data_IF_183518891060
#
_entry.id   IF_183518891060
#
_cell.length_a   1.000
_cell.length_b   1.000
_cell.length_c   1.000
_cell.angle_alpha   90.00
_cell.angle_beta   90.00
_cell.angle_gamma   90.00
#
_symmetry.space_group_name_H-M   'P 1'
#
loop_
_entity.id
_entity.type
_entity.pdbx_description
1 polymer ?
#
# COMPACT_ATOMS: atom_id res chain seq x y z
N UNK A 1 10.88 19.35 -7.59
CA UNK A 1 12.33 19.74 -8.36
C UNK A 1 12.13 21.33 -7.98
N UNK A 2 13.07 22.02 -7.74
CA UNK A 2 13.67 22.64 -7.16
C UNK A 2 15.02 23.22 -6.15
N UNK A 3 15.37 22.60 -5.74
CA UNK A 3 16.79 23.58 -5.19
C UNK A 3 17.19 24.49 -5.94
N UNK A 4 17.25 25.83 -5.68
CA UNK A 4 17.75 26.71 -5.92
C UNK A 4 19.15 26.63 -5.23
N UNK A 5 20.54 26.67 -6.19
CA UNK A 5 21.69 26.65 -5.61
C UNK A 5 21.94 27.86 -6.29
N UNK A 6 22.65 29.06 -5.30
CA UNK A 6 23.00 29.97 -5.74
C UNK A 6 24.95 30.48 -5.33
N UNK A 7 25.46 30.49 -6.30
CA UNK A 7 26.89 30.23 -5.59
C UNK A 7 27.22 31.66 -5.32
N UNK A 8 27.82 31.96 -4.03
CA UNK A 8 28.56 32.92 -2.98
C UNK A 8 28.85 34.44 -4.35
N UNK A 9 28.54 35.72 -3.49
CA UNK A 9 30.07 36.66 -3.29
C UNK A 9 30.21 36.56 -2.53
N UNK A 10 31.36 37.22 -1.97
CA UNK A 10 32.03 38.07 -0.70
C UNK A 10 32.21 37.84 0.90
N UNK A 11 33.93 37.27 0.36
CA UNK A 11 34.52 37.19 1.95
C UNK A 11 34.11 38.99 2.48
N UNK A 12 33.99 39.18 3.71
CA UNK A 12 34.57 39.58 4.51
C UNK A 12 34.07 39.58 6.18
N UNK A 13 35.21 38.60 6.87
CA UNK A 13 35.72 38.60 8.26
C UNK A 13 35.83 37.11 9.14
N UNK A 14 36.39 37.24 9.84
CA UNK A 14 36.61 35.71 10.95
C UNK A 14 35.96 36.14 11.90
N UNK A 15 34.98 35.35 12.24
CA UNK A 15 34.16 35.03 13.41
C UNK A 15 34.04 33.81 13.82
N UNK A 16 34.97 32.88 14.56
CA UNK A 16 34.68 31.73 14.84
C UNK A 16 33.57 32.03 16.23
N UNK A 17 32.48 31.47 16.16
CA UNK A 17 32.90 30.07 16.10
C UNK A 17 32.16 28.98 15.25
N UNK A 18 32.23 27.67 14.58
CA UNK A 18 31.26 27.04 14.36
C UNK A 18 30.93 26.10 15.40
N UNK A 19 29.72 26.24 16.16
CA UNK A 19 29.11 25.32 17.15
C UNK A 19 28.22 24.64 16.34
N UNK A 20 28.37 23.69 15.92
CA UNK A 20 27.20 22.94 15.27
C UNK A 20 26.33 22.32 16.28
N UNK A 21 25.24 23.50 17.16
CA UNK A 21 24.23 23.26 17.64
C UNK A 21 23.37 22.33 16.85
N UNK A 22 23.11 20.97 16.74
CA UNK A 22 22.22 20.17 16.81
C UNK A 22 21.70 19.60 17.98
N UNK A 23 20.75 20.30 18.48
CA UNK A 23 19.42 19.94 19.36
C UNK A 23 19.28 18.97 19.45
N UNK A 24 19.39 18.02 19.87
CA UNK A 24 18.91 16.46 20.38
C UNK A 24 18.78 16.39 21.87
N UNK A 25 17.36 16.30 22.27
CA UNK A 25 16.68 17.07 23.63
C UNK A 25 17.53 15.99 24.03
N UNK A 26 17.72 16.46 25.72
CA UNK A 26 17.82 16.03 26.92
C UNK A 26 18.89 15.53 27.11
N UNK A 27 19.66 15.68 28.06
CA UNK A 27 20.51 14.82 28.99
C UNK A 27 22.27 15.56 29.59
N UNK A 28 21.89 15.61 30.41
CA UNK A 28 23.24 16.53 31.24
C UNK A 28 24.60 17.52 30.46
N UNK A 29 24.58 17.71 30.88
CA UNK A 29 25.64 18.49 30.43
C UNK A 29 27.43 18.18 30.22
N UNK A 30 28.03 18.59 29.33
CA UNK A 30 29.62 18.29 29.31
C UNK A 30 29.21 18.91 28.02
N UNK A 31 29.35 20.33 27.32
CA UNK A 31 29.97 20.53 26.45
C UNK A 31 30.50 22.08 26.22
N UNK A 32 32.08 21.41 26.00
CA UNK A 32 33.45 22.44 25.77
C UNK A 32 34.74 21.68 26.51
N UNK A 33 34.45 20.88 25.75
CA UNK A 33 35.95 19.59 25.75
C UNK A 33 36.29 21.16 24.78
N UNK A 34 37.27 21.96 25.11
CA UNK A 34 38.16 22.81 24.30
C UNK A 34 39.42 22.03 23.77
N UNK A 35 39.74 21.61 22.60
CA UNK A 35 40.44 20.81 22.07
C UNK A 35 42.26 21.61 22.68
N UNK A 36 42.43 20.97 23.67
CA UNK A 36 43.51 21.13 24.39
C UNK A 36 45.19 20.91 23.52
N UNK A 37 45.10 22.21 22.93
CA UNK A 37 46.29 22.11 21.99
C UNK A 37 47.07 20.84 22.31
N UNK A 38 47.47 19.83 21.45
CA UNK A 38 48.38 19.06 21.55
C UNK A 38 49.54 19.87 20.53
N UNK A 39 50.82 20.32 22.03
CA UNK A 39 51.62 20.93 21.49
C UNK A 39 52.69 20.23 21.13
N UNK A 40 52.98 20.56 19.60
CA UNK A 40 53.67 19.22 19.06
C UNK A 40 55.34 18.95 19.52
N UNK A 41 55.87 17.93 19.87
CA UNK A 41 57.39 17.72 20.26
C UNK A 41 57.70 18.24 19.11
N UNK A 42 58.55 19.97 19.01
CA UNK A 42 59.20 20.30 18.09
C UNK A 42 60.48 19.63 17.83
N UNK A 43 60.91 18.93 16.49
CA UNK A 43 61.72 18.56 15.90
C UNK A 43 62.93 19.30 15.30
N UNK A 44 64.19 18.98 15.76
CA UNK A 44 65.48 19.86 14.71
C UNK A 44 65.01 19.56 13.25
N UNK A 45 65.21 21.18 12.86
CA UNK A 45 65.24 20.96 11.07
C UNK A 45 65.97 20.36 10.82
N UNK A 46 65.83 18.65 10.21
CA UNK A 46 67.05 18.17 9.11
C UNK A 46 67.04 18.93 7.99
N UNK A 47 68.05 19.71 7.65
CA UNK A 47 68.36 20.44 6.16
C UNK A 47 68.91 19.38 5.48
N UNK A 48 69.77 18.30 5.77
CA UNK A 48 69.72 17.00 4.67
C UNK A 48 68.86 16.80 3.75
N UNK A 49 67.58 16.32 4.63
CA UNK A 49 66.50 15.65 4.11
C UNK A 49 65.94 16.67 3.34
N UNK A 50 65.56 17.92 4.04
CA UNK A 50 64.78 19.17 3.26
C UNK A 50 66.00 19.45 1.69
N UNK A 51 67.13 19.68 2.24
CA UNK A 51 67.74 20.23 0.62
C UNK A 51 67.82 19.25 -0.21
N UNK A 52 67.61 17.96 -0.32
CA UNK A 52 67.27 16.89 -0.83
C UNK A 52 65.83 16.76 -1.76
N UNK A 53 64.90 17.16 -1.67
CA UNK A 53 63.28 18.24 -2.49
C UNK A 53 63.51 18.75 -3.38
N UNK A 54 63.37 18.07 -4.34
CA UNK A 54 63.15 18.87 -5.23
C UNK A 54 61.80 19.96 -5.70
N UNK A 55 61.82 21.19 -5.21
CA UNK A 55 60.74 21.69 -4.88
C UNK A 55 59.91 21.95 -6.19
N UNK A 56 60.29 22.21 -7.14
CA UNK A 56 60.02 22.20 -8.98
C UNK A 56 59.17 21.25 -9.74
N UNK A 57 59.91 20.08 -8.90
CA UNK A 57 59.20 19.06 -9.60
C UNK A 57 57.86 18.65 -8.88
N UNK A 58 58.09 18.45 -7.59
CA UNK A 58 56.76 18.85 -6.41
C UNK A 58 55.86 19.78 -7.03
N UNK A 59 56.27 21.12 -7.11
CA UNK A 59 54.95 21.60 -7.42
C UNK A 59 54.70 21.27 -8.84
N UNK A 60 55.31 20.89 -10.03
CA UNK A 60 54.82 20.52 -11.46
C UNK A 60 53.68 19.49 -11.30
N UNK A 61 53.88 18.94 -10.78
CA UNK A 61 53.73 17.41 -9.90
C UNK A 61 52.43 17.04 -9.55
N UNK A 62 52.26 17.93 -8.64
CA UNK A 62 51.77 17.90 -7.42
C UNK A 62 52.05 16.74 -6.36
N UNK A 63 52.98 16.11 -6.41
CA UNK A 63 53.70 15.04 -5.52
C UNK A 63 52.94 14.52 -4.03
N UNK A 64 51.66 14.99 -4.11
CA UNK A 64 51.16 14.25 -2.44
C UNK A 64 51.76 13.60 -1.42
N UNK A 65 52.38 12.42 -2.27
CA UNK A 65 53.28 11.51 -1.64
C UNK A 65 54.60 11.93 -0.85
N UNK A 66 55.09 12.41 -1.76
CA UNK A 66 56.45 13.46 -2.01
C UNK A 66 55.92 14.98 -0.12
N UNK A 67 54.49 15.18 -0.46
CA UNK A 67 54.79 16.34 0.35
C UNK A 67 53.88 15.58 1.87
N UNK A 68 53.52 14.70 1.57
CA UNK A 68 52.49 13.74 2.91
C UNK A 68 54.04 13.13 3.89
N UNK A 69 55.10 13.26 3.00
CA UNK A 69 56.71 12.30 3.97
C UNK A 69 57.24 13.59 4.48
N UNK A 70 56.89 14.92 4.21
CA UNK A 70 57.47 15.91 4.94
C UNK A 70 56.78 17.12 5.74
N UNK A 71 55.47 16.75 5.55
CA UNK A 71 54.12 17.93 5.79
C UNK A 71 55.18 17.54 7.65
N UNK A 72 54.90 16.66 8.27
CA UNK A 72 55.48 17.00 9.47
C UNK A 72 56.47 17.37 9.53
N UNK A 73 57.70 17.52 9.30
CA UNK A 73 58.60 17.87 9.65
C UNK A 73 58.89 19.31 9.74
N UNK A 74 57.76 20.05 8.39
CA UNK A 74 57.96 21.13 8.21
C UNK A 74 57.29 21.94 9.28
N UNK A 75 55.96 21.05 9.34
CA UNK A 75 55.21 22.38 10.29
C UNK A 75 55.51 22.12 11.82
N UNK A 76 56.04 21.23 12.33
CA UNK A 76 56.43 20.43 13.91
C UNK A 76 57.94 20.92 13.83
N UNK A 77 58.65 21.46 12.87
CA UNK A 77 60.50 22.02 13.20
C UNK A 77 60.31 23.00 14.07
N UNK A 78 61.62 23.07 15.36
CA UNK A 78 62.24 24.34 15.83
C UNK A 78 62.61 24.82 14.78
N UNK A 79 62.34 26.36 15.17
CA UNK A 79 63.52 27.82 14.46
C UNK A 79 63.84 28.57 15.50
N UNK A 80 63.90 28.39 16.63
CA UNK A 80 64.80 28.70 17.84
C UNK A 80 66.40 28.45 17.66
N UNK A 81 66.91 29.52 17.38
CA UNK A 81 68.43 29.41 16.62
C UNK A 81 69.37 29.03 15.79
N UNK A 82 68.24 28.51 14.67
CA UNK A 82 68.67 27.88 13.74
C UNK A 82 69.75 28.49 12.80
N UNK A 83 70.74 28.33 12.39
CA UNK A 83 72.00 28.89 11.89
C UNK A 83 72.04 28.23 10.69
N UNK A 84 73.03 28.68 9.46
CA UNK A 84 73.16 28.60 7.91
C UNK A 84 73.95 27.34 8.54
N UNK A 85 73.68 26.15 7.50
CA UNK A 85 74.84 25.13 7.52
C UNK A 85 76.15 25.39 7.06
N UNK A 86 76.56 26.36 6.25
CA UNK A 86 77.43 26.92 5.49
C UNK A 86 78.35 27.74 5.99
N UNK A 87 77.50 29.08 7.00
CA UNK A 87 78.13 30.08 7.11
C UNK A 87 78.54 30.60 8.56
N UNK A 88 77.65 29.43 9.17
CA UNK A 88 77.08 29.37 11.12
C UNK A 88 76.60 30.86 11.37
N UNK A 89 75.88 32.14 10.31
CA UNK A 89 75.73 33.06 10.83
C UNK A 89 73.83 32.72 10.82
N UNK A 90 72.98 33.54 12.09
CA UNK A 90 71.66 33.04 11.98
C UNK A 90 70.78 32.98 10.83
N UNK A 91 69.81 32.42 10.91
CA UNK A 91 69.01 32.80 10.42
C UNK A 91 68.20 33.99 9.96
N UNK A 92 68.06 34.49 8.73
CA UNK A 92 67.07 35.65 8.56
C UNK A 92 65.70 35.69 9.22
N UNK A 93 65.58 36.94 10.09
CA UNK A 93 64.44 36.91 10.97
C UNK A 93 63.45 36.96 9.91
N UNK A 94 63.27 37.66 9.02
CA UNK A 94 61.86 37.82 7.94
C UNK A 94 61.35 36.31 8.18
N UNK A 95 62.68 35.61 7.13
CA UNK A 95 61.72 34.39 6.25
C UNK A 95 61.69 33.22 8.11
N UNK A 96 62.25 33.32 8.64
CA UNK A 96 62.06 32.46 9.77
C UNK A 96 60.48 32.86 10.18
N UNK A 97 59.93 34.14 10.42
CA UNK A 97 58.99 34.43 10.51
C UNK A 97 57.98 33.98 9.56
N UNK A 98 58.01 33.91 7.95
CA UNK A 98 57.40 33.71 7.30
C UNK A 98 57.20 32.22 7.19
N UNK A 99 58.38 31.31 7.45
CA UNK A 99 57.92 30.18 7.59
C UNK A 99 56.96 29.84 8.96
N UNK A 100 57.04 30.26 10.03
CA UNK A 100 56.82 30.47 11.46
C UNK A 100 55.08 30.68 10.79
N UNK A 101 54.57 31.42 10.06
CA UNK A 101 53.53 31.87 9.39
C UNK A 101 53.07 30.66 8.66
N UNK A 102 54.02 29.75 7.96
CA UNK A 102 53.43 28.42 7.23
C UNK A 102 53.58 27.44 7.88
N UNK A 103 53.93 27.60 9.36
CA UNK A 103 53.82 26.08 10.03
C UNK A 103 52.24 26.48 10.74
N UNK A 104 52.09 27.63 11.33
CA UNK A 104 50.36 28.27 11.83
C UNK A 104 49.69 27.80 10.63
N UNK A 105 49.81 28.25 9.76
CA UNK A 105 48.74 28.09 8.27
C UNK A 105 48.13 26.28 8.26
N UNK A 106 49.69 25.37 8.00
CA UNK A 106 49.53 24.46 8.00
C UNK A 106 49.10 23.84 9.09
N UNK A 107 49.38 23.86 10.53
CA UNK A 107 48.43 23.43 11.85
C UNK A 107 46.98 23.88 11.85
N UNK A 108 46.88 24.93 11.14
CA UNK A 108 44.87 25.13 11.24
C UNK A 108 44.34 24.27 10.14
N UNK A 109 45.09 23.96 8.97
CA UNK A 109 44.72 23.68 7.78
C UNK A 109 44.93 21.96 8.32
N UNK A 110 45.25 20.89 8.97
CA UNK A 110 45.57 20.41 9.53
C UNK A 110 43.91 19.64 11.15
N UNK A 111 44.11 20.60 11.11
CA UNK A 111 42.74 21.41 12.65
C UNK A 111 41.67 20.99 12.05
N UNK A 112 41.08 22.10 11.19
CA UNK A 112 40.64 22.15 9.53
C UNK A 112 39.97 20.44 9.11
N UNK A 113 41.12 19.62 8.65
CA UNK A 113 40.67 18.76 7.84
C UNK A 113 40.39 17.40 8.87
N UNK A 114 40.82 17.42 10.42
CA UNK A 114 40.16 16.66 11.43
C UNK A 114 38.83 17.01 11.71
N UNK A 115 38.66 18.62 11.70
CA UNK A 115 37.30 18.80 12.41
C UNK A 115 36.35 18.57 11.05
N UNK A 116 36.34 19.05 9.81
CA UNK A 116 35.52 18.13 8.74
C UNK A 116 35.25 16.45 8.57
N UNK A 117 36.75 15.61 8.95
CA UNK A 117 36.60 14.41 9.00
C UNK A 117 35.92 14.05 9.94
N UNK A 118 35.43 14.38 11.15
CA UNK A 118 34.73 14.03 12.46
C UNK A 118 33.78 14.15 12.09
N UNK A 119 33.01 15.54 11.36
CA UNK A 119 31.56 16.20 11.39
C UNK A 119 31.08 15.13 10.29
N UNK A 120 32.13 14.68 9.14
CA UNK A 120 31.47 13.95 8.35
C UNK A 120 31.21 12.63 8.52
N UNK A 121 31.87 12.05 9.44
CA UNK A 121 31.79 10.76 9.81
C UNK A 121 30.62 10.65 10.43
N UNK A 122 30.35 11.63 11.21
CA UNK A 122 29.30 11.82 12.56
C UNK A 122 28.03 12.19 11.89
N UNK A 123 27.76 12.72 10.63
CA UNK A 123 26.76 13.01 9.44
C UNK A 123 26.41 11.30 8.72
N UNK A 124 27.53 10.98 8.13
CA UNK A 124 27.31 9.11 7.70
C UNK A 124 27.14 8.41 8.24
N UNK A 125 27.27 8.60 10.00
CA UNK A 125 26.75 7.77 10.71
C UNK A 125 24.93 7.66 11.38
N UNK A 126 25.07 9.06 11.47
CA UNK A 126 23.78 9.76 11.47
C UNK A 126 22.58 9.76 10.16
N UNK A 127 23.37 9.53 9.27
CA UNK A 127 22.32 9.45 7.56
C UNK A 127 22.15 7.40 7.96
N UNK A 128 22.89 6.67 8.10
CA UNK A 128 22.89 5.64 8.12
C UNK A 128 21.81 4.81 9.15
N UNK A 129 21.78 5.40 10.16
CA UNK A 129 20.71 5.11 11.40
C UNK A 129 19.69 5.43 10.81
N UNK A 130 19.44 6.93 10.38
CA UNK A 130 18.08 7.27 9.36
C UNK A 130 17.40 6.14 8.85
N UNK A 131 18.01 6.11 8.10
CA UNK A 131 18.35 4.79 7.08
C UNK A 131 17.60 3.19 7.14
N UNK A 132 18.27 3.02 8.57
CA UNK A 132 17.37 1.81 9.25
C UNK A 132 16.54 2.17 9.83
N UNK A 133 16.31 3.27 10.50
CA UNK A 133 14.67 3.54 10.90
C UNK A 133 13.63 3.72 10.06
N UNK A 134 13.91 4.30 8.69
CA UNK A 134 13.08 4.38 7.57
C UNK A 134 12.63 3.15 6.84
N UNK A 135 13.68 2.27 7.32
CA UNK A 135 13.78 0.47 6.36
C UNK A 135 12.60 0.09 7.72
N UNK A 136 13.00 0.01 8.96
CA UNK A 136 12.02 -0.38 9.85
C UNK A 136 10.29 0.21 9.96
N UNK A 137 10.61 1.43 9.30
CA UNK A 137 8.89 1.73 9.50
C UNK A 137 8.24 1.70 8.60
N UNK A 138 8.78 1.36 7.72
CA UNK A 138 8.37 1.23 5.81
C UNK A 138 7.82 -0.12 6.52
N UNK A 139 8.67 -1.37 7.22
CA UNK A 139 8.13 -2.42 7.24
C UNK A 139 7.05 -2.51 8.14
N UNK A 140 7.23 -2.00 9.23
CA UNK A 140 6.02 -2.38 9.95
C UNK A 140 4.36 -1.18 9.67
N UNK A 141 4.89 -0.04 8.27
CA UNK A 141 3.19 0.26 7.86
C UNK A 141 3.16 -1.08 6.66
N UNK A 142 3.78 -1.81 6.04
CA UNK A 142 3.29 -2.82 4.81
C UNK A 142 2.99 -3.50 5.77
N UNK A 143 2.92 -4.19 6.90
CA UNK A 143 2.53 -5.27 7.73
C UNK A 143 1.26 -4.67 8.43
N UNK A 144 1.10 -3.45 8.79
CA UNK A 144 0.11 -2.93 9.02
C UNK A 144 -1.09 -2.89 7.97
N UNK A 145 -0.79 -2.09 6.60
CA UNK A 145 -1.20 -2.28 5.69
C UNK A 145 -1.94 -3.32 5.45
N UNK A 146 -1.05 -4.93 5.46
CA UNK A 146 -1.19 -6.07 5.24
C UNK A 146 -2.79 -6.43 6.53
N UNK A 147 -2.36 -6.03 7.57
CA UNK A 147 -3.62 -6.61 8.42
C UNK A 147 -5.05 -5.75 8.80
N UNK A 148 -4.87 -4.70 7.94
CA UNK A 148 -6.25 -3.50 8.00
C UNK A 148 -6.74 -4.24 6.84
N UNK A 149 -6.11 -4.61 5.57
CA UNK A 149 -6.84 -5.57 4.68
C UNK A 149 -7.77 -6.66 5.22
N UNK A 150 -6.53 -7.56 6.07
CA UNK A 150 -7.57 -8.90 6.14
C UNK A 150 -8.87 -8.76 7.59
N UNK A 151 -8.44 -7.71 8.27
CA UNK A 151 -9.60 -7.22 8.72
C UNK A 151 -10.86 -6.37 8.29
N UNK A 152 -10.87 -6.03 7.10
CA UNK A 152 -11.47 -5.28 6.41
C UNK A 152 -12.22 -6.13 5.65
N UNK A 153 -11.52 -7.57 5.55
CA UNK A 153 -12.36 -8.65 4.38
C UNK A 153 -13.22 -9.65 5.73
N UNK A 154 -12.74 -9.36 6.59
CA UNK A 154 -13.12 -10.58 7.75
C UNK A 154 -14.73 -9.56 8.04
N UNK A 155 -14.41 -8.86 8.57
CA UNK A 155 -15.76 -7.57 8.67
C UNK A 155 -16.45 -7.76 7.32
N UNK A 156 -16.41 -7.57 6.07
CA UNK A 156 -16.80 -7.72 5.13
C UNK A 156 -17.85 -9.07 5.07
N UNK A 157 -17.02 -10.46 5.42
CA UNK A 157 -18.04 -11.54 5.23
C UNK A 157 -19.04 -11.68 6.80
N UNK A 158 -18.49 -11.29 7.37
CA UNK A 158 -19.37 -10.95 9.01
C UNK A 158 -20.59 -10.27 9.29
N UNK A 159 -20.75 -8.95 8.15
CA UNK A 159 -21.51 -8.46 7.22
C UNK A 159 -22.52 -9.14 6.60
N UNK A 160 -21.85 -9.54 5.47
CA UNK A 160 -22.81 -10.58 4.67
C UNK A 160 -23.25 -11.40 5.56
N UNK A 161 -22.54 -12.67 6.42
CA UNK A 161 -23.38 -13.44 7.73
C UNK A 161 -24.45 -13.18 8.46
N UNK A 162 -24.43 -11.85 9.17
CA UNK A 162 -25.22 -11.14 9.57
C UNK A 162 -26.68 -10.72 8.95
N UNK A 163 -26.20 -9.94 7.70
CA UNK A 163 -27.53 -9.82 6.95
C UNK A 163 -28.18 -10.53 5.97
N UNK A 164 -27.64 -12.01 5.81
CA UNK A 164 -28.24 -13.20 5.33
C UNK A 164 -29.17 -14.01 6.61
N UNK A 165 -28.61 -13.55 8.17
CA UNK A 165 -29.22 -14.21 9.10
C UNK A 165 -30.71 -13.57 9.15
N UNK A 166 -30.21 -12.17 9.23
CA UNK A 166 -31.36 -11.05 9.25
C UNK A 166 -32.24 -11.29 8.45
N UNK A 167 -32.46 -11.50 6.95
CA UNK A 167 -32.89 -12.01 6.00
C UNK A 167 -34.08 -13.19 6.31
N UNK A 168 -33.23 -14.34 6.44
CA UNK A 168 -33.77 -15.88 7.31
C UNK A 168 -34.89 -14.98 8.48
N UNK A 169 -34.67 -14.16 8.98
CA UNK A 169 -35.63 -13.87 10.59
C UNK A 169 -36.36 -13.24 10.10
N UNK A 170 -36.25 -12.08 8.99
CA UNK A 170 -37.62 -11.06 8.63
C UNK A 170 -38.57 -11.92 7.85
N UNK A 171 -37.98 -12.95 6.76
CA UNK A 171 -39.08 -13.41 6.09
C UNK A 171 -40.04 -14.38 7.05
N UNK A 172 -39.85 -14.45 8.30
CA UNK A 172 -41.00 -14.98 9.57
C UNK A 172 -41.29 -16.43 9.32
N UNK A 173 -42.48 -16.77 9.80
CA UNK A 173 -43.01 -18.25 9.84
C UNK A 173 -43.20 -18.73 8.10
N UNK A 174 -42.89 -17.95 6.95
CA UNK A 174 -43.33 -17.60 5.69
C UNK A 174 -42.00 -18.86 4.93
N UNK A 175 -40.84 -18.51 5.80
CA UNK A 175 -39.38 -18.93 5.02
C UNK A 175 -39.64 -21.26 5.44
N UNK A 176 -40.24 -21.30 6.42
CA UNK A 176 -40.64 -22.69 6.81
C UNK A 176 -41.64 -23.45 6.09
N UNK A 177 -41.48 -24.37 5.33
CA UNK A 177 -41.94 -25.22 4.76
C UNK A 177 -43.43 -25.92 5.75
N UNK A 178 -44.37 -24.99 5.13
CA UNK A 178 -45.91 -25.36 6.49
C UNK A 178 -46.36 -26.56 5.83
N UNK A 179 -46.87 -27.74 6.27
CA UNK A 179 -47.79 -28.34 6.33
C UNK A 179 -48.87 -28.07 5.66
N UNK A 180 -49.25 -28.32 4.49
CA UNK A 180 -50.69 -27.86 4.40
C UNK A 180 -51.82 -28.87 4.76
N UNK A 181 -51.39 -29.89 5.79
CA UNK A 181 -52.77 -30.82 6.35
C UNK A 181 -52.79 -30.85 7.45
N UNK A 182 -52.04 -30.25 8.36
CA UNK A 182 -51.56 -29.75 9.46
C UNK A 182 -50.66 -28.75 9.80
N UNK A 183 -51.28 -28.40 10.98
CA UNK A 183 -50.52 -26.56 11.51
C UNK A 183 -49.13 -26.80 11.71
N UNK A 184 -48.18 -28.06 11.60
CA UNK A 184 -46.79 -28.18 11.30
C UNK A 184 -46.07 -27.57 10.36
N UNK A 185 -45.04 -26.70 10.46
CA UNK A 185 -43.95 -25.97 9.97
C UNK A 185 -42.42 -26.23 10.23
N UNK A 186 -41.93 -26.48 8.73
CA UNK A 186 -40.43 -27.22 8.85
C UNK A 186 -39.46 -26.54 8.49
N UNK A 187 -37.96 -26.40 8.89
CA UNK A 187 -37.05 -25.39 8.75
C UNK A 187 -36.40 -25.43 7.17
N UNK A 188 -36.98 -26.90 6.11
CA UNK A 188 -36.37 -27.51 5.10
C UNK A 188 -37.46 -28.18 4.13
N UNK A 189 -37.48 -27.82 3.50
CA UNK A 189 -38.80 -28.78 2.10
C UNK A 189 -38.68 -30.50 2.39
N UNK A 190 -36.85 -30.97 2.31
CA UNK A 190 -36.70 -31.99 2.69
C UNK A 190 -37.75 -33.02 3.86
N UNK A 191 -37.53 -31.96 5.03
CA UNK A 191 -38.04 -32.49 6.12
C UNK A 191 -39.33 -32.32 6.06
N UNK A 192 -40.18 -31.34 5.57
CA UNK A 192 -41.94 -31.32 5.30
C UNK A 192 -42.13 -32.63 4.23
N UNK A 193 -41.23 -32.88 3.14
CA UNK A 193 -41.73 -33.95 2.87
C UNK A 193 -41.77 -35.25 3.35
N UNK A 194 -40.76 -35.41 3.87
CA UNK A 194 -40.89 -37.06 5.20
C UNK A 194 -41.96 -37.16 5.73
N UNK A 195 -41.94 -35.64 6.51
CA UNK A 195 -43.62 -35.40 7.04
C UNK A 195 -44.77 -36.06 6.57
N UNK A 196 -45.14 -35.51 5.13
CA UNK A 196 -46.16 -35.65 4.63
C UNK A 196 -46.34 -37.23 4.32
N UNK A 197 -45.21 -37.48 4.15
CA UNK A 197 -44.93 -38.89 3.49
C UNK A 197 -45.55 -40.28 4.79
N UNK A 198 -44.85 -39.74 5.89
CA UNK A 198 -44.90 -40.58 7.28
C UNK A 198 -46.60 -40.66 7.77
N UNK A 199 -47.04 -39.56 7.67
CA UNK A 199 -48.55 -38.55 8.55
C UNK A 199 -49.20 -38.76 7.74
N UNK A 200 -49.39 -38.43 6.43
CA UNK A 200 -50.25 -38.07 5.61
C UNK A 200 -50.03 -38.71 4.02
N UNK A 201 -49.74 -40.13 4.68
CA UNK A 201 -49.71 -41.12 3.16
C UNK A 201 -51.17 -41.35 2.55
N UNK A 202 -52.07 -41.50 3.25
CA UNK A 202 -53.27 -41.82 2.91
C UNK A 202 -53.76 -40.40 2.15
N UNK A 203 -53.46 -39.12 2.20
CA UNK A 203 -53.85 -37.61 1.94
C UNK A 203 -52.86 -38.01 0.31
N UNK A 204 -52.10 -38.28 -0.01
CA UNK A 204 -51.03 -38.09 -0.82
C UNK A 204 -51.97 -39.58 -2.60
N UNK A 205 -52.50 -40.18 -1.56
CA UNK A 205 -53.74 -41.03 -3.01
C UNK A 205 -54.68 -39.86 -2.92
N UNK A 206 -55.18 -38.61 -2.39
CA UNK A 206 -56.28 -37.76 -2.66
C UNK A 206 -55.56 -36.69 -4.23
N UNK A 207 -54.17 -36.56 -4.31
CA UNK A 207 -53.82 -36.22 -5.33
C UNK A 207 -53.91 -36.46 -6.48
N UNK A 208 -53.79 -37.77 -7.09
CA UNK A 208 -54.00 -38.76 -7.93
C UNK A 208 -55.87 -38.17 -8.65
N UNK A 209 -56.24 -38.52 -7.57
CA UNK A 209 -57.87 -38.18 -6.85
C UNK A 209 -58.30 -36.74 -8.08
N UNK A 210 -57.26 -35.67 -7.61
CA UNK A 210 -57.90 -34.27 -7.99
C UNK A 210 -57.51 -34.05 -9.56
N UNK A 211 -56.56 -34.97 -10.39
CA UNK A 211 -56.28 -35.05 -11.63
C UNK A 211 -56.99 -35.88 -12.25
N UNK A 212 -57.92 -37.05 -11.57
CA UNK A 212 -59.11 -37.85 -11.99
C UNK A 212 -60.18 -36.80 -12.11
N UNK A 213 -60.11 -35.77 -11.28
CA UNK A 213 -61.34 -34.70 -11.18
C UNK A 213 -61.41 -34.03 -12.09
N UNK A 214 -60.70 -33.41 -12.47
CA UNK A 214 -60.00 -32.24 -13.80
C UNK A 214 -60.73 -33.08 -15.25
N UNK A 215 -60.08 -34.53 -14.88
CA UNK A 215 -60.36 -34.78 -16.55
C UNK A 215 -61.52 -35.71 -16.47
N UNK A 216 -62.25 -35.83 -15.59
CA UNK A 216 -63.75 -35.94 -15.64
C UNK A 216 -64.44 -34.73 -15.69
N UNK A 217 -64.23 -33.60 -15.38
CA UNK A 217 -65.19 -32.10 -15.50
C UNK A 217 -64.81 -31.79 -17.02
N UNK A 218 -63.85 -32.20 -17.58
CA UNK A 218 -63.41 -31.79 -19.35
C UNK A 218 -64.36 -33.08 -19.93
N UNK A 219 -64.19 -34.43 -19.58
CA UNK A 219 -65.14 -34.86 -20.36
C UNK A 219 -66.40 -34.87 -20.15
N UNK A 220 -66.91 -34.43 -18.85
CA UNK A 220 -68.11 -33.59 -18.92
C UNK A 220 -68.73 -32.59 -19.57
N UNK A 221 -67.84 -31.56 -19.89
CA UNK A 221 -67.80 -30.17 -20.54
C UNK A 221 -68.00 -30.52 -22.27
N UNK A 222 -67.19 -31.84 -22.44
CA UNK A 222 -67.21 -32.27 -23.84
C UNK A 222 -68.78 -32.81 -24.22
N UNK A 223 -69.06 -34.00 -23.98
CA UNK A 223 -70.40 -34.35 -23.62
C UNK A 223 -71.44 -33.35 -23.49
N UNK A 224 -71.62 -32.27 -22.00
CA UNK A 224 -72.18 -31.23 -22.84
C UNK A 224 -72.64 -30.65 -24.04
N UNK A 225 -71.37 -30.16 -24.68
CA UNK A 225 -71.17 -29.21 -25.57
C UNK A 225 -72.26 -30.60 -26.90
N UNK A 226 -71.58 -31.32 -27.15
CA UNK A 226 -72.24 -32.45 -28.25
C UNK A 226 -73.14 -32.94 -28.01
N UNK A 227 -74.32 -32.90 -26.41
CA UNK A 227 -75.53 -32.88 -26.71
C UNK A 227 -76.55 -31.82 -26.79
N UNK A 228 -75.31 -30.31 -26.48
CA UNK A 228 -76.21 -29.44 -27.02
C UNK A 228 -76.73 -28.76 -29.06
N UNK A 229 -75.33 -29.75 -29.43
CA UNK A 229 -74.90 -29.25 -31.03
C UNK A 229 -76.09 -30.22 -31.70
N UNK A 230 -76.20 -31.75 -30.93
CA UNK A 230 -77.29 -32.45 -31.50
C UNK A 230 -78.95 -32.22 -31.41
N UNK A 231 -78.84 -31.17 -30.30
CA UNK A 231 -80.58 -30.58 -30.05
C UNK A 231 -80.23 -29.35 -30.69
N UNK A 232 -79.61 -28.68 -31.14
CA UNK A 232 -79.54 -27.72 -31.91
C UNK A 232 -79.76 -28.55 -33.67
N UNK A 233 -79.18 -29.44 -34.18
CA UNK A 233 -79.53 -30.10 -35.47
C UNK A 233 -80.67 -30.71 -35.41
N UNK A 234 -81.16 -31.38 -34.33
CA UNK A 234 -82.32 -31.91 -34.32
C UNK A 234 -83.84 -31.02 -35.04
N UNK A 235 -83.56 -29.49 -34.00
CA UNK A 235 -84.29 -29.07 -34.04
C UNK A 235 -84.53 -28.46 -35.78
N UNK A 236 -83.34 -27.87 -35.86
CA UNK A 236 -82.91 -27.71 -37.48
C UNK A 236 -83.35 -28.64 -38.73
N UNK A 237 -83.20 -29.82 -37.96
CA UNK A 237 -83.81 -31.04 -39.22
C UNK A 237 -85.73 -31.14 -38.65
N UNK A 238 -85.70 -30.53 -37.70
CA UNK A 238 -87.41 -30.65 -37.59
C UNK A 238 -88.39 -28.87 -38.61
N UNK A 239 -87.26 -28.09 -38.11
CA UNK A 239 -87.67 -26.76 -38.82
C UNK A 239 -87.83 -27.40 -40.59
N UNK A 240 -86.64 -27.65 -41.22
CA UNK A 240 -86.30 -28.37 -42.58
C UNK A 240 -87.45 -29.08 -43.26
N UNK A 241 -88.01 -30.12 -42.36
CA UNK A 241 -89.24 -30.93 -42.42
C UNK A 241 -90.26 -30.21 -42.44
N UNK A 242 -90.47 -29.10 -41.82
CA UNK A 242 -91.18 -28.25 -41.38
C UNK A 242 -91.55 -27.30 -42.51
N UNK A 243 -90.28 -27.07 -43.07
CA UNK A 243 -90.64 -26.06 -44.84
C UNK A 243 -90.63 -26.97 -45.84
N UNK A 244 -89.99 -28.21 -45.98
CA UNK A 244 -90.35 -28.70 -47.10
C UNK A 244 -91.75 -29.50 -46.62
N UNK A 245 -92.71 -30.03 -46.45
CA UNK A 245 -93.93 -30.10 -45.66
C UNK A 245 -95.16 -29.29 -46.31
N UNK A 246 -94.49 -27.81 -45.63
CA UNK A 246 -95.04 -26.22 -46.11
C UNK A 246 -95.20 -26.13 -47.78
N UNK A 247 -93.93 -26.42 -48.00
CA UNK A 247 -93.32 -26.44 -49.82
C UNK A 247 -93.70 -27.46 -51.43
N UNK A 248 -94.20 -28.58 -50.31
CA UNK A 248 -95.03 -29.72 -51.25
C UNK A 248 -96.58 -29.54 -51.09
N UNK A 249 -96.88 -28.70 -49.78
CA UNK A 249 -98.65 -28.31 -50.05
C UNK A 249 -99.09 -27.18 -51.09
N UNK A 250 -98.19 -25.94 -50.99
CA UNK A 250 -97.98 -25.15 -52.31
C UNK A 250 -98.11 -25.79 -53.65
N UNK A 251 -97.09 -26.32 -53.98
CA UNK A 251 -97.17 -27.10 -55.45
C UNK A 251 -98.21 -28.38 -55.66
N UNK A 252 -98.65 -28.93 -55.00
CA UNK A 252 -100.53 -29.38 -54.79
C UNK A 252 -101.23 -28.28 -54.72
N UNK A 253 -101.04 -27.49 -54.64
CA UNK A 253 -102.05 -26.26 -54.92
C UNK A 253 -102.32 -25.55 -56.37
N UNK A 254 -101.00 -25.61 -56.87
CA UNK A 254 -101.07 -25.20 -58.48
C UNK A 254 -101.14 -26.07 -59.68
N UNK A 255 -101.43 -27.62 -59.45
CA UNK A 255 -101.70 -28.50 -60.64
C UNK A 255 -103.36 -28.84 -61.07
N UNK A 256 -103.72 -28.28 -60.05
CA UNK A 256 -105.75 -28.44 -60.17
C UNK A 256 -106.41 -26.82 -60.32
N UNK A 257 -105.68 -26.40 -61.98
CA UNK A 257 -106.37 -25.34 -62.84
C UNK A 257 -106.19 -25.46 -64.32
#
# INVERSE_FOLDING_TARGET
MHVVNQCLPGFPDPVWPCVVSTEVAAGSGQEAQACAGQRPRRVSVDWRRLSAIDVDRVAREVDVAALQEHIAGVTFCNLDGEQCPHCRQPADPVLLKVLRMAQLSIEYLLHCQECLGTSLAMHAQYLQVAHAKLACTQQQAAEQATQLRGAKEESRRWKKLIAMQQLLLQAGPNTYCKCHLCDKAFMKDTFLQAHVQRRHAEATEAGEHWDKVEELKAKLQETQQQLKAEREAEKLHREQVQEEGTAALLEKMGEEK
#
